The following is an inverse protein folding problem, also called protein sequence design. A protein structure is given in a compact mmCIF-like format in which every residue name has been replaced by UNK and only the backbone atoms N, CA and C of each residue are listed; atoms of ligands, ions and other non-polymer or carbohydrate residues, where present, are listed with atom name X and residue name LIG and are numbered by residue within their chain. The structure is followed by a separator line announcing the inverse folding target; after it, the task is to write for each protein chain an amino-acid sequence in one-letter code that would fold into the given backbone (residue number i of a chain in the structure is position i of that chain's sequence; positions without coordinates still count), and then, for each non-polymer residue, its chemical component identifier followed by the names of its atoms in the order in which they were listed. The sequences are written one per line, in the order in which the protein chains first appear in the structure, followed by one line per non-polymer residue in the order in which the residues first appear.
data_IF_960246196649
#
_entry.id   IF_960246196649
#
_cell.length_a   1.000
_cell.length_b   1.000
_cell.length_c   1.000
_cell.angle_alpha   90.00
_cell.angle_beta   90.00
_cell.angle_gamma   90.00
#
_symmetry.space_group_name_H-M   'P 1'
#
loop_
_entity.id
_entity.type
_entity.pdbx_description
1 polymer ?
#
# COMPACT_ATOMS: atom_id res chain seq x y z
N UNK A 1 -19.45 -12.06 1.48
CA UNK A 1 -18.49 -11.35 1.10
C UNK A 1 -17.17 -12.11 2.19
N UNK A 2 -15.80 -12.40 0.86
CA UNK A 2 -15.09 -13.07 2.14
C UNK A 2 -13.79 -12.33 2.67
N UNK A 3 -13.53 -11.04 1.58
CA UNK A 3 -12.58 -10.40 1.99
C UNK A 3 -13.00 -9.24 2.59
N UNK A 4 -11.89 -8.41 3.81
CA UNK A 4 -12.63 -7.58 5.05
C UNK A 4 -11.32 -7.48 5.22
N UNK A 5 -11.30 -5.53 5.44
CA UNK A 5 -9.67 -4.67 5.33
C UNK A 5 -9.87 -4.07 6.09
N UNK A 6 -9.02 -3.08 6.91
CA UNK A 6 -8.47 -1.69 6.75
C UNK A 6 -7.80 -0.87 5.89
N UNK A 7 -7.84 0.13 6.15
CA UNK A 7 -6.94 1.42 5.54
C UNK A 7 -6.58 2.46 6.27
N UNK A 8 -5.33 2.85 6.72
CA UNK A 8 -4.52 3.51 7.52
C UNK A 8 -3.21 4.59 6.31
N UNK A 9 -3.93 5.46 6.25
CA UNK A 9 -3.33 6.68 5.71
C UNK A 9 -2.64 7.58 6.48
N UNK A 10 -1.19 8.12 5.76
CA UNK A 10 -0.46 8.87 6.73
C UNK A 10 -0.60 10.30 5.66
N UNK A 11 -0.30 11.47 5.74
CA UNK A 11 0.07 12.24 4.80
C UNK A 11 -1.12 12.99 4.05
N UNK A 12 -0.89 12.38 2.74
CA UNK A 12 -2.03 12.94 1.49
C UNK A 12 -3.65 12.50 1.62
N UNK A 13 -3.88 12.12 2.89
CA UNK A 13 -5.50 12.19 3.36
C UNK A 13 -5.68 11.23 3.24
N UNK A 14 -7.30 10.46 2.81
CA UNK A 14 -7.24 9.50 2.92
C UNK A 14 -8.32 9.08 1.65
N UNK A 15 -7.12 9.57 0.37
CA UNK A 15 -7.26 9.14 -1.29
C UNK A 15 -7.61 7.61 -1.60
N UNK A 16 -6.68 6.93 -0.86
CA UNK A 16 -7.07 5.13 -1.13
C UNK A 16 -8.60 4.87 -1.07
N UNK A 17 -9.06 5.11 0.37
CA UNK A 17 -10.18 4.83 1.16
C UNK A 17 -11.56 5.41 0.37
N UNK A 18 -11.14 6.76 -0.10
CA UNK A 18 -12.10 7.55 -1.02
C UNK A 18 -12.25 6.68 -1.95
N UNK A 19 -11.38 6.20 -3.02
CA UNK A 19 -11.12 6.07 -4.50
C UNK A 19 -12.05 4.59 -4.14
N UNK A 20 -11.57 3.43 -3.06
CA UNK A 20 -12.28 2.37 -2.72
C UNK A 20 -13.81 2.58 -2.69
N UNK A 21 -13.90 3.21 -2.33
CA UNK A 21 -15.58 3.67 -1.72
C UNK A 21 -16.40 4.02 -3.18
N UNK A 22 -15.75 4.94 -3.59
CA UNK A 22 -16.13 5.27 -5.38
C UNK A 22 -16.17 3.95 -6.15
N UNK A 23 -14.89 3.50 -6.05
CA UNK A 23 -15.28 2.69 -7.31
C UNK A 23 -16.46 1.54 -6.84
N UNK A 24 -17.20 1.65 -5.67
CA UNK A 24 -18.47 0.66 -5.17
C UNK A 24 -18.11 -0.91 -4.97
N UNK A 25 -19.25 -1.45 -4.43
CA UNK A 25 -19.34 -2.76 -3.81
C UNK A 25 -18.14 -2.76 -2.28
N UNK A 26 -18.57 -1.88 -1.62
CA UNK A 26 -17.16 -1.73 -0.49
C UNK A 26 -18.27 -1.71 0.58
N UNK A 27 -19.08 -2.31 0.76
CA UNK A 27 -20.52 -2.61 1.99
C UNK A 27 -20.04 -3.57 2.40
N UNK A 28 -19.82 -4.30 3.31
CA UNK A 28 -19.42 -5.93 4.17
C UNK A 28 -17.80 -5.80 3.38
N UNK A 29 -16.94 -5.49 3.22
CA UNK A 29 -15.45 -5.20 3.00
C UNK A 29 -14.81 -4.60 3.67
N UNK A 30 -15.02 -3.32 3.94
CA UNK A 30 -14.23 -2.41 4.66
C UNK A 30 -14.66 -2.16 6.32
N UNK A 31 -13.69 -2.96 7.76
CA UNK A 31 -13.72 -2.45 8.68
C UNK A 31 -13.75 -1.43 9.35
N UNK A 32 -12.81 -0.64 8.34
CA UNK A 32 -12.42 1.07 8.95
C UNK A 32 -11.46 1.59 8.08
N UNK A 33 -11.61 2.75 8.17
CA UNK A 33 -10.75 3.73 7.42
C UNK A 33 -10.28 4.77 8.48
N UNK A 34 -8.72 5.01 8.72
CA UNK A 34 -8.79 6.65 9.75
C UNK A 34 -7.11 7.06 8.71
N UNK A 35 -7.06 8.20 9.19
CA UNK A 35 -5.93 8.81 8.75
C UNK A 35 -5.38 9.62 10.14
N UNK A 36 -3.96 8.90 9.99
CA UNK A 36 -3.08 9.56 11.28
C UNK A 36 -2.53 11.27 11.06
N UNK A 37 -3.04 11.58 10.50
CA UNK A 37 -2.62 13.31 9.96
C UNK A 37 -1.56 13.85 11.28
N UNK A 38 -1.55 13.79 12.41
CA UNK A 38 -0.55 14.69 13.31
C UNK A 38 0.15 13.62 13.91
N UNK A 39 1.74 14.01 13.90
CA UNK A 39 2.67 13.28 14.15
C UNK A 39 2.97 12.42 15.92
N UNK A 40 2.51 13.54 16.56
CA UNK A 40 2.51 12.91 17.62
C UNK A 40 1.64 11.66 17.63
N UNK A 41 0.36 11.98 17.48
CA UNK A 41 -0.54 10.99 17.35
C UNK A 41 0.28 9.66 16.53
N UNK A 42 0.79 9.99 15.63
CA UNK A 42 0.80 8.98 14.80
C UNK A 42 1.97 7.90 15.47
N UNK A 43 2.35 8.51 16.14
CA UNK A 43 3.35 7.86 16.90
C UNK A 43 2.88 7.12 18.55
N UNK A 44 1.71 7.66 19.07
CA UNK A 44 1.08 6.79 20.00
C UNK A 44 0.96 5.94 19.69
N UNK A 45 0.19 5.29 18.32
CA UNK A 45 -0.17 4.30 17.71
C UNK A 45 0.66 3.39 16.86
N UNK A 46 1.60 3.87 16.44
CA UNK A 46 2.81 3.22 15.44
C UNK A 46 4.06 3.08 16.06
N UNK A 47 4.61 3.84 17.36
CA UNK A 47 5.62 4.18 17.69
C UNK A 47 6.28 5.56 17.02
N UNK A 48 7.36 5.84 17.94
CA UNK A 48 8.15 6.63 17.34
C UNK A 48 8.92 6.06 16.39
N UNK A 49 9.45 7.41 15.19
CA UNK A 49 10.83 7.03 14.64
C UNK A 49 11.91 7.72 14.63
N UNK A 50 13.05 6.81 14.87
CA UNK A 50 14.13 7.49 15.28
C UNK A 50 14.80 8.34 14.35
N UNK A 51 14.65 8.35 13.10
CA UNK A 51 15.16 9.00 12.03
C UNK A 51 14.12 10.19 12.41
N UNK A 52 13.53 10.40 13.03
CA UNK A 52 12.44 11.00 12.68
C UNK A 52 11.41 11.77 11.36
N UNK A 53 11.71 10.76 10.12
CA UNK A 53 11.21 10.82 9.15
C UNK A 53 9.76 9.64 9.11
N UNK A 54 8.94 10.09 8.78
CA UNK A 54 7.23 9.92 8.93
C UNK A 54 6.97 9.31 7.39
N UNK A 55 7.83 9.34 6.12
CA UNK A 55 7.35 9.08 5.17
C UNK A 55 8.87 8.42 4.72
N UNK A 56 8.72 6.78 5.09
CA UNK A 56 9.97 6.12 5.42
C UNK A 56 8.91 4.39 4.84
N UNK A 57 10.02 3.36 4.78
CA UNK A 57 9.61 2.35 4.79
C UNK A 57 9.13 1.74 5.85
N UNK A 58 10.38 1.66 7.04
CA UNK A 58 9.89 1.21 8.38
C UNK A 58 8.76 1.26 9.04
N UNK A 59 8.17 2.86 8.78
CA UNK A 59 6.82 3.64 9.45
C UNK A 59 5.97 2.91 8.50
N UNK A 60 5.63 2.87 6.71
CA UNK A 60 4.65 1.70 6.43
C UNK A 60 4.49 0.56 6.79
N UNK A 61 5.61 -0.66 6.99
CA UNK A 61 6.01 -1.72 7.66
C UNK A 61 5.04 -1.74 9.33
N UNK A 62 5.67 -1.16 10.04
CA UNK A 62 4.84 -0.64 11.43
C UNK A 62 3.23 -0.48 11.65
N UNK A 63 2.59 0.13 10.47
CA UNK A 63 1.35 0.60 10.39
C UNK A 63 0.70 -0.69 9.84
N UNK A 64 1.30 -1.02 9.26
CA UNK A 64 0.53 -2.47 7.91
C UNK A 64 0.72 -3.63 9.13
N UNK A 65 1.86 -4.28 9.91
CA UNK A 65 1.44 -5.21 11.04
C UNK A 65 0.93 -4.48 12.14
N UNK A 66 0.84 -3.48 12.45
CA UNK A 66 -0.52 -3.10 13.77
C UNK A 66 -1.61 -2.90 13.14
N UNK A 67 -2.08 -2.76 11.89
CA UNK A 67 -3.47 -2.40 11.65
C UNK A 67 -4.21 -4.30 11.24
N UNK A 68 -2.77 -4.93 10.80
CA UNK A 68 -4.08 -6.02 10.49
C UNK A 68 -3.76 -7.16 12.04
N UNK A 69 -2.70 -7.12 12.83
CA UNK A 69 -2.73 -7.91 13.97
C UNK A 69 -4.00 -7.04 14.71
N UNK A 70 -4.11 -5.54 14.83
CA UNK A 70 -6.00 -5.57 15.42
C UNK A 70 -7.13 -6.11 14.57
N UNK A 71 -6.68 -6.01 13.78
CA UNK A 71 -7.56 -6.86 12.66
C UNK A 71 -8.20 -8.42 13.68
N UNK A 72 -6.75 -9.04 13.38
CA UNK A 72 -7.00 -10.50 14.17
C UNK A 72 -7.15 -10.66 15.19
N UNK A 73 -6.83 -9.79 16.09
CA UNK A 73 -7.21 -10.09 17.82
C UNK A 73 -8.32 -9.57 18.01
N UNK A 74 -9.07 -8.34 17.38
CA UNK A 74 -10.94 -7.82 17.32
C UNK A 74 -11.85 -8.75 16.97
N UNK A 75 -11.51 -9.48 15.48
CA UNK A 75 -12.20 -10.29 14.81
C UNK A 75 -11.95 -11.27 14.72
N UNK A 76 -12.54 -12.34 15.68
CA UNK A 76 -12.31 -13.59 16.01
C UNK A 76 -13.83 -14.51 16.40
N UNK A 77 -14.28 -15.26 16.54
CA UNK A 77 -15.25 -16.37 16.64
C UNK A 77 -15.93 -16.92 15.18
N UNK A 78 -16.73 -17.53 15.38
CA UNK A 78 -17.49 -18.02 14.13
C UNK A 78 -17.98 -17.03 12.82
N UNK A 79 -18.35 -16.08 13.03
CA UNK A 79 -18.80 -14.67 12.27
C UNK A 79 -17.72 -14.85 11.33
N UNK A 80 -16.31 -14.98 11.27
CA UNK A 80 -15.06 -14.18 10.82
C UNK A 80 -13.97 -15.49 10.48
N UNK A 81 -14.48 -16.56 10.64
CA UNK A 81 -14.14 -18.14 10.35
C UNK A 81 -13.57 -18.12 9.02
N UNK A 82 -14.40 -17.73 7.78
CA UNK A 82 -14.61 -17.57 6.84
C UNK A 82 -14.15 -16.82 5.88
N UNK A 83 -13.61 -15.13 6.95
CA UNK A 83 -13.27 -14.13 5.99
C UNK A 83 -11.64 -13.97 6.09
N UNK A 84 -11.48 -13.61 4.79
CA UNK A 84 -10.13 -13.35 4.18
C UNK A 84 -9.56 -11.93 4.89
N UNK A 85 -8.55 -11.40 6.07
CA UNK A 85 -8.29 -10.23 6.50
C UNK A 85 -7.30 -9.50 5.55
N UNK A 86 -7.42 -7.93 5.52
CA UNK A 86 -6.13 -7.13 4.65
C UNK A 86 -6.43 -6.08 5.61
N UNK A 87 -4.70 -5.29 5.72
CA UNK A 87 -4.49 -4.20 6.02
C UNK A 87 -4.01 -3.55 4.89
N UNK A 88 -4.11 -2.18 4.48
CA UNK A 88 -3.47 -1.27 3.53
C UNK A 88 -3.21 -0.27 4.07
N UNK A 89 -2.05 0.16 3.75
CA UNK A 89 -1.27 1.48 4.53
C UNK A 89 -0.40 2.02 3.51
N UNK A 90 -0.72 3.48 3.73
CA UNK A 90 0.80 4.41 2.91
C UNK A 90 1.13 5.44 3.79
N UNK A 91 2.09 6.29 3.39
CA UNK A 91 2.77 6.99 3.90
C UNK A 91 3.43 8.05 2.75
N UNK A 92 2.59 8.93 2.50
CA UNK A 92 3.10 9.44 1.56
C UNK A 92 3.19 11.11 1.64
N UNK A 93 4.06 11.73 1.15
CA UNK A 93 3.98 13.36 0.80
C UNK A 93 3.83 13.80 -0.45
N UNK A 94 2.85 14.58 -0.60
CA UNK A 94 2.64 15.38 -1.85
C UNK A 94 3.57 16.40 -2.16
N UNK A 95 3.64 17.25 -2.66
CA UNK A 95 3.86 19.06 -3.25
C UNK A 95 3.34 19.58 -2.05
N UNK A 96 4.15 20.81 -0.90
CA UNK A 96 4.01 21.81 -0.42
C UNK A 96 3.54 23.02 -0.81
N UNK A 97 3.22 23.25 -0.08
CA UNK A 97 2.70 24.85 -0.80
C UNK A 97 3.93 25.69 -1.28
N UNK A 98 5.23 25.38 -1.10
CA UNK A 98 6.16 26.67 -1.96
C UNK A 98 7.02 25.20 -2.62
N UNK A 99 6.60 24.34 -3.30
CA UNK A 99 6.88 23.30 -3.50
C UNK A 99 8.59 23.04 -3.65
N UNK A 100 8.94 23.02 -2.76
CA UNK A 100 10.00 22.84 -2.55
C UNK A 100 10.92 21.10 -1.66
N UNK A 101 9.40 20.30 -1.91
CA UNK A 101 9.81 19.02 -1.41
C UNK A 101 9.79 18.28 -2.72
N UNK A 102 10.43 17.32 -2.61
CA UNK A 102 10.12 15.99 -3.56
C UNK A 102 8.47 14.93 -3.06
N UNK A 103 8.00 14.90 -4.01
CA UNK A 103 6.61 14.30 -3.53
C UNK A 103 7.00 12.73 -3.57
N UNK A 104 6.59 11.84 -2.70
CA UNK A 104 7.27 10.49 -2.51
C UNK A 104 6.37 9.90 -1.41
N UNK A 105 6.52 8.55 -1.59
CA UNK A 105 5.87 7.42 -0.42
C UNK A 105 5.80 6.22 -0.40
N UNK A 106 5.44 5.59 0.58
CA UNK A 106 5.60 4.10 0.26
C UNK A 106 3.97 3.49 0.92
N UNK A 107 3.73 2.60 0.03
CA UNK A 107 2.48 2.24 -0.42
C UNK A 107 2.27 0.47 0.05
N UNK A 108 1.68 -0.50 0.74
CA UNK A 108 1.68 -1.13 1.35
C UNK A 108 0.38 -1.93 1.67
N UNK A 109 0.36 -3.00 1.12
CA UNK A 109 -0.77 -3.98 1.62
C UNK A 109 -0.17 -5.30 2.80
N UNK A 110 -0.74 -5.80 3.96
CA UNK A 110 -0.34 -7.15 4.24
C UNK A 110 -2.12 -7.59 4.58
N UNK A 111 -1.71 -9.02 3.61
CA UNK A 111 -3.26 -9.74 3.64
C UNK A 111 -2.83 -11.16 3.19
N UNK A 112 -4.35 -11.75 3.72
CA UNK A 112 -4.46 -13.21 3.64
C UNK A 112 -4.29 -13.50 2.28
N UNK A 113 -4.19 -14.91 1.99
CA UNK A 113 -4.98 -15.55 0.38
C UNK A 113 -6.04 -16.55 0.67
N UNK A 114 -6.38 -17.16 2.20
CA UNK A 114 -7.40 -17.96 2.47
C UNK A 114 -7.42 -17.67 3.70
N UNK A 115 -8.85 -17.97 4.51
CA UNK A 115 -8.92 -17.61 5.90
C UNK A 115 -8.42 -18.05 6.97
N UNK A 116 -7.86 -17.69 8.25
CA UNK A 116 -6.76 -17.92 8.86
C UNK A 116 -5.50 -18.12 8.38
N UNK A 117 -5.26 -18.10 7.29
CA UNK A 117 -3.60 -18.35 6.84
C UNK A 117 -2.50 -16.72 6.93
N UNK A 118 -1.84 -17.60 7.01
CA UNK A 118 -0.44 -16.75 7.05
C UNK A 118 0.12 -15.90 6.29
N UNK A 119 -0.22 -14.19 6.69
CA UNK A 119 0.01 -13.20 6.14
C UNK A 119 1.08 -12.87 5.43
N UNK A 120 0.96 -12.70 3.67
CA UNK A 120 1.78 -12.22 2.53
C UNK A 120 1.76 -10.86 2.69
N UNK A 121 2.61 -10.09 2.32
CA UNK A 121 2.99 -8.53 2.15
C UNK A 121 3.29 -8.23 0.80
N UNK A 122 3.16 -7.02 -0.10
CA UNK A 122 3.29 -6.55 -1.12
C UNK A 122 3.46 -4.72 -0.64
N UNK A 123 4.29 -4.30 -0.95
CA UNK A 123 4.79 -3.03 -0.75
C UNK A 123 5.55 -2.31 -2.02
N UNK A 124 5.55 -1.10 -1.77
CA UNK A 124 6.27 -0.17 -2.76
C UNK A 124 6.73 1.33 -2.29
N UNK A 125 7.62 1.63 -2.99
CA UNK A 125 7.67 3.38 -3.13
C UNK A 125 7.60 3.88 -4.27
N UNK A 126 6.80 5.26 -4.24
CA UNK A 126 7.08 5.88 -5.24
C UNK A 126 6.88 7.44 -5.42
N UNK A 127 7.16 7.97 -6.76
CA UNK A 127 7.28 9.36 -6.91
C UNK A 127 6.11 9.78 -7.70
N UNK A 128 5.77 10.60 -7.06
CA UNK A 128 4.30 11.28 -7.65
C UNK A 128 4.88 12.66 -8.54
N UNK A 129 4.62 12.02 -10.03
CA UNK A 129 5.82 12.92 -10.92
C UNK A 129 4.03 14.07 -11.24
N UNK A 130 3.33 14.12 -10.95
CA UNK A 130 2.39 15.57 -11.45
C UNK A 130 2.97 16.77 -10.83
N UNK A 131 2.55 18.00 -11.28
CA UNK A 131 3.13 18.84 -10.57
C UNK A 131 2.02 19.88 -9.80
N UNK A 132 0.86 18.74 -9.60
CA UNK A 132 -0.63 19.71 -9.12
C UNK A 132 -0.59 18.05 -7.81
N UNK A 133 -0.81 19.03 -7.17
CA UNK A 133 -1.63 17.96 -5.61
C UNK A 133 -2.47 17.51 -6.02
N UNK A 134 -3.22 18.06 -6.41
CA UNK A 134 -4.82 17.05 -6.67
C UNK A 134 -4.78 15.96 -7.60
N UNK A 135 -4.04 16.22 -9.05
CA UNK A 135 -3.83 15.32 -9.52
C UNK A 135 -2.74 13.87 -8.98
N UNK A 136 -1.43 14.47 -8.19
CA UNK A 136 -0.95 13.68 -7.23
C UNK A 136 -1.65 12.92 -5.86
N UNK A 137 -3.07 13.12 -5.53
CA UNK A 137 -3.26 12.95 -4.75
C UNK A 137 -4.51 11.44 -5.54
N UNK A 138 -4.85 12.08 -6.46
CA UNK A 138 -6.28 11.38 -7.63
C UNK A 138 -4.73 10.21 -7.67
N UNK A 139 -3.95 10.41 -8.75
CA UNK A 139 -2.86 8.75 -8.68
C UNK A 139 -2.50 8.40 -7.64
N UNK A 140 -2.35 8.72 -6.35
CA UNK A 140 -2.40 7.51 -5.12
C UNK A 140 -3.88 7.20 -4.76
N UNK A 141 -4.48 7.59 -4.83
CA UNK A 141 -6.00 6.84 -4.83
C UNK A 141 -6.16 6.01 -6.10
N UNK A 142 -5.78 6.11 -7.27
CA UNK A 142 -5.85 4.54 -7.92
C UNK A 142 -4.71 3.80 -7.68
N UNK A 143 -3.67 3.87 -7.73
CA UNK A 143 -2.78 3.19 -7.32
C UNK A 143 -2.86 2.28 -6.31
N UNK A 144 -3.61 2.70 -5.26
CA UNK A 144 -3.79 2.12 -3.76
C UNK A 144 -5.05 0.88 -3.84
N UNK A 145 -5.91 1.70 -4.29
CA UNK A 145 -6.88 0.59 -5.13
C UNK A 145 -6.29 -0.50 -6.44
N UNK A 146 -5.15 -0.18 -7.20
CA UNK A 146 -4.75 -1.02 -7.85
C UNK A 146 -4.09 -2.30 -7.17
N UNK A 147 -3.72 -2.02 -5.85
CA UNK A 147 -2.66 -2.78 -5.05
C UNK A 147 -3.52 -3.70 -4.00
N UNK A 148 -4.55 -3.43 -3.64
CA UNK A 148 -5.85 -4.01 -3.18
C UNK A 148 -6.19 -5.08 -4.42
N UNK A 149 -6.47 -4.39 -5.20
CA UNK A 149 -6.78 -5.98 -6.69
C UNK A 149 -5.97 -6.37 -6.70
N UNK A 150 -4.55 -6.10 -7.17
CA UNK A 150 -3.85 -6.51 -7.57
C UNK A 150 -3.56 -8.07 -6.29
N UNK A 151 -2.94 -7.54 -5.21
CA UNK A 151 -3.07 -8.35 -4.04
C UNK A 151 -3.50 -9.50 -4.12
N UNK A 152 -5.45 -9.73 -4.04
CA UNK A 152 -6.04 -10.89 -3.82
C UNK A 152 -6.24 -11.51 -5.33
N UNK A 153 -6.43 -10.59 -6.52
CA UNK A 153 -6.93 -11.14 -8.17
C UNK A 153 -5.26 -11.41 -8.91
N UNK A 154 -4.14 -11.18 -8.88
CA UNK A 154 -3.45 -11.61 -9.51
C UNK A 154 -1.87 -11.36 -8.48
N UNK A 155 -1.91 -12.20 -7.12
CA UNK A 155 -0.18 -12.11 -6.29
C UNK A 155 0.20 -13.34 -6.84
N UNK A 156 -0.36 -14.54 -7.48
CA UNK A 156 -0.01 -15.94 -8.43
C UNK A 156 0.83 -15.85 -9.32
N UNK A 157 0.89 -14.62 -9.80
CA UNK A 157 1.22 -14.12 -11.28
C UNK A 157 2.08 -12.76 -11.50
N UNK A 158 3.25 -12.70 -10.54
CA UNK A 158 4.12 -11.25 -10.26
C UNK A 158 3.91 -10.47 -11.30
N UNK A 159 4.35 -10.67 -12.02
CA UNK A 159 4.55 -9.39 -13.44
C UNK A 159 3.33 -9.05 -13.82
N UNK A 160 1.83 -9.75 -14.10
CA UNK A 160 0.60 -9.26 -14.22
C UNK A 160 -0.03 -8.56 -12.89
N UNK A 161 0.38 -8.99 -11.55
CA UNK A 161 0.02 -8.03 -10.58
C UNK A 161 1.27 -6.61 -10.79
N UNK A 162 2.45 -6.97 -10.86
CA UNK A 162 3.00 -5.03 -11.01
C UNK A 162 2.26 -4.66 -12.58
N UNK A 163 1.83 -5.30 -13.59
CA UNK A 163 1.27 -4.26 -14.88
C UNK A 163 0.06 -4.29 -14.33
N UNK A 164 -1.10 -4.60 -13.46
CA UNK A 164 -2.56 -3.96 -12.83
C UNK A 164 -2.51 -2.88 -12.02
N UNK A 165 -0.78 -2.52 -11.38
CA UNK A 165 -0.67 -1.03 -10.89
C UNK A 165 -0.93 0.04 -11.15
N UNK A 166 -0.62 0.08 -12.90
CA UNK A 166 -0.86 1.05 -13.38
C UNK A 166 -2.28 1.17 -14.28
N UNK A 167 -2.84 0.15 -13.87
CA UNK A 167 -4.12 0.62 -14.54
C UNK A 167 -5.04 1.79 -14.18
N UNK A 168 -5.89 2.26 -15.25
CA UNK A 168 -6.29 4.11 -15.22
C UNK A 168 -5.26 4.86 -14.42
N UNK A 169 -3.76 4.45 -14.56
CA UNK A 169 -2.79 5.70 -14.53
C UNK A 169 -2.28 6.27 -15.43
N UNK A 170 -2.22 7.53 -15.80
CA UNK A 170 -1.27 8.55 -16.90
C UNK A 170 -0.26 7.94 -16.77
N UNK A 171 0.35 7.62 -17.84
CA UNK A 171 1.95 7.73 -18.32
C UNK A 171 2.38 8.69 -17.58
N UNK A 172 3.63 8.37 -17.09
CA UNK A 172 4.23 9.78 -16.81
C UNK A 172 3.66 10.33 -15.47
N UNK A 173 2.82 9.60 -14.81
CA UNK A 173 2.25 10.74 -13.01
C UNK A 173 2.48 10.09 -12.57
N UNK A 174 3.35 8.67 -12.23
CA UNK A 174 3.92 8.10 -11.34
C UNK A 174 5.15 7.22 -11.61
N UNK A 175 6.31 7.40 -11.02
CA UNK A 175 7.41 6.12 -10.83
C UNK A 175 7.24 5.09 -9.49
N UNK A 176 7.39 4.01 -9.88
CA UNK A 176 7.53 2.97 -8.87
C UNK A 176 9.26 2.65 -9.05
N UNK A 177 10.14 3.19 -8.19
CA UNK A 177 11.67 2.91 -8.25
C UNK A 177 11.93 1.02 -7.31
N UNK A 178 10.81 0.94 -6.09
CA UNK A 178 11.60 -0.30 -5.72
C UNK A 178 9.44 -1.16 -5.44
N UNK A 179 10.09 -2.07 -5.69
CA UNK A 179 8.88 -3.03 -4.96
C UNK A 179 9.37 -4.41 -4.44
N UNK A 180 8.70 -4.81 -3.55
CA UNK A 180 9.14 -6.02 -2.48
C UNK A 180 7.95 -6.31 -2.36
N UNK A 181 7.46 -8.06 -2.52
CA UNK A 181 6.49 -9.21 -1.86
C UNK A 181 7.47 -9.97 -0.76
N UNK A 182 6.82 -10.41 0.19
CA UNK A 182 7.07 -11.73 1.29
C UNK A 182 5.94 -12.46 1.84
N UNK A 183 6.07 -13.66 1.83
CA UNK A 183 5.34 -14.39 2.92
C UNK A 183 5.34 -16.01 2.08
N UNK A 184 4.17 -16.72 2.77
CA UNK A 184 4.10 -17.71 2.02
C UNK A 184 3.09 -17.71 0.36
N UNK A 185 3.08 -17.33 0.10
CA UNK A 185 1.90 -16.94 -1.90
C UNK A 185 3.66 -16.33 -2.50
N UNK A 186 4.80 -15.94 -2.02
CA UNK A 186 5.69 -15.25 -2.88
C UNK A 186 6.72 -16.14 -2.50
N UNK A 187 7.22 -17.22 -1.50
CA UNK A 187 8.24 -17.92 -1.55
C UNK A 187 9.21 -18.29 -2.85
N UNK A 188 9.02 -18.20 -3.90
CA UNK A 188 9.62 -18.54 -5.33
C UNK A 188 9.84 -17.06 -5.71
N UNK A 189 9.50 -15.87 -5.11
CA UNK A 189 9.24 -15.00 -6.03
C UNK A 189 10.85 -14.14 -5.48
N UNK A 190 11.30 -13.77 -7.06
CA UNK A 190 12.76 -12.95 -6.48
C UNK A 190 12.63 -11.39 -6.92
N UNK A 191 12.61 -11.06 -5.62
CA UNK A 191 12.58 -9.37 -5.88
C UNK A 191 13.69 -8.84 -6.13
N UNK A 192 14.77 -9.33 -6.50
CA UNK A 192 15.68 -8.49 -7.62
C UNK A 192 14.89 -8.55 -8.72
N UNK A 193 14.85 -9.76 -9.61
CA UNK A 193 14.17 -9.94 -10.85
C UNK A 193 12.30 -8.94 -11.25
N UNK A 194 11.80 -8.88 -9.66
CA UNK A 194 10.76 -7.55 -9.37
C UNK A 194 11.26 -6.46 -9.88
N UNK A 195 11.92 -6.14 -9.63
CA UNK A 195 12.64 -4.54 -9.69
C UNK A 195 13.48 -4.13 -11.14
N UNK A 196 13.78 -5.31 -11.46
CA UNK A 196 14.66 -5.20 -13.01
C UNK A 196 13.30 -5.49 -14.02
N UNK A 197 12.01 -6.35 -13.70
CA UNK A 197 10.83 -6.00 -14.25
C UNK A 197 10.22 -4.47 -14.17
N UNK A 198 10.05 -3.21 -13.32
CA UNK A 198 9.47 -2.33 -13.21
C UNK A 198 10.74 -1.44 -14.22
N UNK A 199 11.78 -1.68 -14.23
CA UNK A 199 12.84 -0.82 -15.45
C UNK A 199 12.29 -1.69 -17.09
N UNK A 200 11.69 -2.58 -17.48
CA UNK A 200 11.35 -3.22 -18.42
C UNK A 200 10.30 -2.74 -18.78
N UNK A 201 9.70 -2.51 -17.95
CA UNK A 201 7.57 -1.52 -18.21
C UNK A 201 7.77 -0.33 -18.14
N UNK A 202 9.15 0.64 -18.05
CA UNK A 202 8.62 1.92 -17.65
C UNK A 202 7.79 2.51 -16.90
N UNK A 203 8.05 1.81 -15.42
CA UNK A 203 7.83 2.11 -14.35
C UNK A 203 8.78 2.92 -13.74
N UNK A 204 9.91 3.01 -13.65
CA UNK A 204 10.89 3.51 -13.35
C UNK A 204 12.22 3.47 -14.25
N UNK A 205 12.86 4.63 -14.25
CA UNK A 205 14.08 4.58 -14.89
C UNK A 205 15.82 3.96 -14.66
N UNK A 206 14.99 3.76 -13.53
CA UNK A 206 16.29 3.09 -12.52
C UNK A 206 15.45 2.55 -11.13
N UNK A 207 15.97 0.91 -10.48
CA UNK A 207 15.55 0.40 -9.43
C UNK A 207 16.38 0.43 -8.32
N UNK A 208 16.00 0.67 -7.26
CA UNK A 208 16.73 0.55 -5.97
C UNK A 208 16.33 -0.99 -5.72
N UNK A 209 18.13 -1.48 -4.93
CA UNK A 209 17.90 -2.99 -4.86
C UNK A 209 18.38 -2.78 -2.93
N UNK A 210 17.84 -3.33 -2.05
CA UNK A 210 17.82 -4.18 -0.95
C UNK A 210 19.17 -4.98 -0.96
N UNK A 211 19.98 -4.41 -0.76
CA UNK A 211 21.32 -5.40 -0.05
C UNK A 211 20.83 -6.06 0.83
N UNK A 212 20.49 -7.43 0.55
CA UNK A 212 20.43 -9.12 1.52
C UNK A 212 21.37 -8.96 2.92
#
# INVERSE_FOLDING_TARGET
EQIYGTFAEIGAGQEVARNFFTAGAAAGTVAKTMSAYDMTFSDAIYGAESSGRYVSQNRLLRMLDHEFSLLNERLHGEKYESRTFFAFANTVTTLNFKRTNEPHGWVGICFQTEPGGLPNEIFFHVRLLDTDVIMQQRVLGIIGVNLVYAAFYHHHEPKVMIESLADNLTVGSVEIDLISVKGPAFKDVNNTLLNLYLIMKDFSAAAIFDAD
#
